data_IF_014164951892
#
_entry.id   IF_014164951892
#
_cell.length_a   1.000
_cell.length_b   1.000
_cell.length_c   1.000
_cell.angle_alpha   90.00
_cell.angle_beta   90.00
_cell.angle_gamma   90.00
#
_symmetry.space_group_name_H-M   'P 1'
#
loop_
_entity.id
_entity.type
_entity.pdbx_description
1 polymer ?
#
# COMPACT_ATOMS: atom_id res chain seq x y z
N UNK A 1 22.70 -14.82 16.88
CA UNK A 1 23.70 -13.23 16.49
C UNK A 1 23.03 -12.56 14.94
N UNK A 2 23.39 -13.19 13.92
CA UNK A 2 23.37 -12.57 12.26
C UNK A 2 21.63 -12.70 12.11
N UNK A 3 21.01 -13.69 12.32
CA UNK A 3 19.36 -13.35 12.34
C UNK A 3 18.34 -12.56 13.26
N UNK A 4 19.15 -11.64 14.25
CA UNK A 4 18.95 -10.90 15.45
C UNK A 4 19.06 -9.57 14.39
N UNK A 5 19.83 -9.25 13.36
CA UNK A 5 20.06 -8.00 13.07
C UNK A 5 19.18 -7.99 11.76
N UNK A 6 18.94 -9.42 11.09
CA UNK A 6 18.09 -9.11 10.34
C UNK A 6 16.53 -8.76 10.40
N UNK A 7 16.32 -9.63 11.47
CA UNK A 7 15.27 -9.04 12.10
C UNK A 7 14.81 -7.45 12.23
N UNK A 8 15.79 -7.13 13.07
CA UNK A 8 16.05 -4.95 13.49
C UNK A 8 15.62 -4.99 11.66
N UNK A 9 16.57 -5.14 10.76
CA UNK A 9 16.21 -4.42 9.98
C UNK A 9 14.90 -4.59 9.16
N UNK A 10 14.33 -5.62 9.20
CA UNK A 10 12.89 -5.74 8.80
C UNK A 10 11.90 -5.01 9.74
N UNK A 11 12.40 -5.42 11.28
CA UNK A 11 11.09 -4.38 11.73
C UNK A 11 11.72 -2.48 11.19
N UNK A 12 12.95 -2.69 10.71
CA UNK A 12 13.25 -0.76 10.36
C UNK A 12 12.27 -0.50 9.26
N UNK A 13 11.80 -1.38 8.23
CA UNK A 13 10.99 -0.96 7.17
C UNK A 13 9.90 -0.41 8.20
N UNK A 14 9.27 -1.13 8.55
CA UNK A 14 7.89 -0.06 9.46
C UNK A 14 8.17 1.37 10.14
N UNK A 15 9.42 1.69 10.11
CA UNK A 15 9.65 2.81 10.46
C UNK A 15 9.82 3.49 9.13
N UNK A 16 9.76 3.10 7.71
CA UNK A 16 10.32 3.72 6.85
C UNK A 16 8.48 3.67 6.08
N UNK A 17 7.44 3.30 6.62
CA UNK A 17 5.98 3.34 5.92
C UNK A 17 5.68 4.35 5.93
N UNK A 18 5.84 4.77 7.69
CA UNK A 18 4.93 6.54 8.29
C UNK A 18 5.99 7.74 7.33
N UNK A 19 6.74 7.46 6.66
CA UNK A 19 7.39 8.61 5.39
C UNK A 19 6.03 8.62 4.45
N UNK A 20 5.61 9.67 4.38
CA UNK A 20 4.61 10.36 3.47
C UNK A 20 5.63 10.15 1.52
N UNK A 21 6.48 10.66 1.51
CA UNK A 21 7.38 9.95 0.49
C UNK A 21 7.71 8.84 -0.04
N UNK A 22 8.19 7.85 0.59
CA UNK A 22 8.78 6.43 1.07
C UNK A 22 7.15 5.05 1.50
N UNK A 23 6.07 5.37 2.04
CA UNK A 23 5.09 4.84 2.50
C UNK A 23 4.37 4.25 1.51
N UNK A 24 4.15 5.02 0.60
CA UNK A 24 2.74 4.26 -1.03
C UNK A 24 3.77 3.49 -1.48
N UNK A 25 5.07 3.77 -1.78
CA UNK A 25 5.87 2.75 -2.66
C UNK A 25 6.23 1.75 -1.61
N UNK A 26 6.65 1.49 0.12
CA UNK A 26 7.00 0.60 -0.12
C UNK A 26 5.67 -0.47 0.32
N UNK A 27 4.34 0.25 0.88
CA UNK A 27 3.49 -0.63 0.63
C UNK A 27 3.02 -1.26 -0.87
N UNK A 28 3.16 -0.66 -1.89
CA UNK A 28 2.65 -0.76 -3.25
C UNK A 28 3.70 -2.32 -3.26
N UNK A 29 4.94 -2.53 -3.06
CA UNK A 29 6.30 -3.14 -3.44
C UNK A 29 5.63 -4.35 -2.20
N UNK A 30 5.13 -4.40 -0.87
CA UNK A 30 4.97 -5.58 -0.37
C UNK A 30 3.76 -6.13 -0.94
N UNK A 31 2.69 -5.49 -1.39
CA UNK A 31 1.37 -6.12 -2.36
C UNK A 31 1.83 -6.89 -3.54
N UNK A 32 2.69 -6.37 -4.52
CA UNK A 32 2.93 -6.84 -5.18
C UNK A 32 4.17 -7.85 -5.01
N UNK A 33 4.64 -8.35 -4.05
CA UNK A 33 5.51 -9.78 -3.33
C UNK A 33 4.54 -11.04 -3.32
N UNK A 34 3.52 -10.41 -2.37
CA UNK A 34 2.46 -11.43 -2.64
C UNK A 34 2.16 -12.07 -3.43
N UNK A 35 1.77 -11.47 -5.21
CA UNK A 35 1.40 -11.92 -5.81
C UNK A 35 2.57 -12.31 -6.74
N UNK A 36 3.75 -12.02 -6.23
CA UNK A 36 5.23 -12.54 -6.93
C UNK A 36 5.27 -14.14 -6.56
N UNK A 37 4.87 -13.83 -5.32
CA UNK A 37 5.32 -15.48 -4.65
C UNK A 37 4.67 -16.51 -5.49
N UNK A 38 3.53 -16.32 -5.76
CA UNK A 38 3.03 -17.68 -6.94
C UNK A 38 4.11 -18.06 -8.38
N UNK A 39 4.68 -16.83 -8.58
CA UNK A 39 5.82 -16.93 -9.90
C UNK A 39 6.93 -17.56 -8.96
N UNK A 40 7.27 -17.45 -7.89
CA UNK A 40 8.46 -18.11 -7.84
C UNK A 40 8.88 -19.24 -7.17
N UNK A 41 7.49 -19.92 -7.32
CA UNK A 41 7.11 -21.47 -6.73
C UNK A 41 7.40 -22.14 -8.04
N UNK A 42 6.62 -21.20 -9.08
CA UNK A 42 6.80 -21.76 -11.38
C UNK A 42 8.38 -21.24 -11.10
N UNK A 43 9.38 -20.87 -10.74
CA UNK A 43 10.69 -21.24 -11.20
C UNK A 43 11.24 -22.12 -10.26
N UNK A 44 10.90 -22.24 -8.78
CA UNK A 44 11.41 -23.85 -7.87
C UNK A 44 10.80 -24.92 -8.58
N UNK A 45 9.87 -25.00 -9.48
CA UNK A 45 9.55 -26.79 -9.86
C UNK A 45 10.39 -26.76 -11.61
N UNK A 46 10.75 -25.87 -11.71
CA UNK A 46 11.70 -25.49 -13.12
C UNK A 46 13.11 -25.95 -13.25
N UNK A 47 13.10 -25.02 -12.04
CA UNK A 47 14.46 -25.17 -11.37
C UNK A 47 14.61 -27.26 -10.74
N UNK A 48 14.25 -27.34 -9.87
CA UNK A 48 13.83 -28.75 -9.45
C UNK A 48 14.21 -29.33 -10.85
N UNK A 49 12.99 -29.60 -11.78
CA UNK A 49 13.03 -30.16 -12.83
C UNK A 49 14.47 -30.84 -13.72
N UNK A 50 14.77 -29.28 -13.92
CA UNK A 50 16.33 -29.13 -14.58
C UNK A 50 17.24 -30.51 -13.77
N UNK A 51 17.09 -29.77 -12.30
CA UNK A 51 18.29 -30.11 -11.11
C UNK A 51 18.11 -31.79 -11.16
N UNK A 52 17.01 -31.92 -11.22
CA UNK A 52 17.06 -33.53 -10.84
C UNK A 52 17.51 -34.64 -12.61
N UNK A 53 16.66 -34.09 -13.25
CA UNK A 53 17.51 -34.38 -14.92
C UNK A 53 19.00 -34.27 -14.80
N UNK A 54 19.33 -33.43 -15.17
CA UNK A 54 21.18 -32.86 -15.07
C UNK A 54 21.88 -33.92 -13.78
N UNK A 55 21.38 -34.05 -13.09
CA UNK A 55 21.87 -35.31 -11.76
C UNK A 55 22.04 -35.97 -11.77
N UNK A 56 20.49 -37.05 -12.77
CA UNK A 56 20.17 -38.14 -13.43
C UNK A 56 21.15 -38.50 -14.01
N UNK A 57 21.62 -37.61 -15.34
CA UNK A 57 22.80 -37.96 -16.46
C UNK A 57 24.11 -38.04 -15.68
N UNK A 58 24.23 -37.33 -15.10
CA UNK A 58 25.00 -36.97 -14.53
C UNK A 58 26.23 -38.16 -13.35
N UNK A 59 25.03 -38.46 -12.77
CA UNK A 59 25.64 -39.87 -11.57
C UNK A 59 24.64 -40.65 -11.93
N UNK A 60 25.41 -41.70 -12.37
CA UNK A 60 24.86 -43.07 -12.30
C UNK A 60 25.03 -43.86 -11.35
N UNK A 61 24.87 -43.03 -9.94
CA UNK A 61 25.22 -43.47 -8.50
C UNK A 61 24.05 -43.95 -7.76
N UNK A 62 23.78 -44.29 -6.63
CA UNK A 62 22.65 -44.42 -5.52
C UNK A 62 22.67 -42.58 -4.59
N UNK A 63 21.82 -42.37 -5.30
CA UNK A 63 21.03 -41.16 -4.47
C UNK A 63 20.29 -41.59 -3.47
N UNK A 64 20.70 -40.84 -2.08
CA UNK A 64 20.03 -41.53 -0.85
C UNK A 64 18.73 -39.96 -0.72
N UNK A 65 17.87 -39.81 -1.46
CA UNK A 65 16.35 -38.94 -1.23
C UNK A 65 16.37 -38.78 0.38
N UNK A 66 17.33 -37.17 0.66
CA UNK A 66 17.20 -36.06 1.51
C UNK A 66 17.09 -35.35 1.26
N UNK A 67 16.09 -34.48 1.84
CA UNK A 67 15.94 -33.04 1.24
C UNK A 67 17.01 -31.58 1.65
N UNK A 68 18.00 -32.40 2.18
CA UNK A 68 19.03 -31.96 2.33
C UNK A 68 20.49 -31.75 1.24
N UNK A 69 20.14 -33.70 0.45
CA UNK A 69 21.07 -33.68 -0.41
C UNK A 69 20.21 -32.69 -1.54
N UNK A 70 19.31 -32.78 -1.86
CA UNK A 70 18.22 -32.40 -2.94
C UNK A 70 18.66 -30.90 -2.59
N UNK A 71 18.62 -30.18 -1.89
CA UNK A 71 19.15 -28.89 -1.51
C UNK A 71 20.52 -28.60 -2.02
N UNK A 72 21.27 -29.10 -1.63
CA UNK A 72 22.77 -29.00 -1.64
C UNK A 72 23.40 -29.20 -3.17
N UNK A 73 22.58 -30.52 -3.79
CA UNK A 73 23.37 -31.00 -5.06
C UNK A 73 22.48 -30.94 -6.19
N UNK A 74 21.06 -30.68 -5.89
CA UNK A 74 20.63 -30.52 -6.90
C UNK A 74 19.95 -28.89 -7.35
N UNK A 75 19.30 -28.34 -6.24
CA UNK A 75 19.21 -27.17 -6.40
C UNK A 75 19.86 -25.74 -6.22
N UNK A 76 20.92 -25.78 -5.33
CA UNK A 76 21.91 -24.99 -5.02
C UNK A 76 23.03 -24.78 -6.87
N UNK A 77 23.38 -25.36 -7.39
CA UNK A 77 23.95 -25.74 -8.49
C UNK A 77 22.71 -24.91 -9.48
N UNK A 78 22.03 -24.83 -9.60
CA UNK A 78 21.53 -24.54 -10.59
C UNK A 78 20.83 -23.60 -10.12
N UNK A 79 20.32 -22.84 -9.38
CA UNK A 79 20.81 -21.59 -8.35
C UNK A 79 21.80 -20.61 -8.83
N UNK A 80 23.24 -21.52 -8.60
CA UNK A 80 24.17 -20.01 -9.01
C UNK A 80 24.39 -20.38 -10.88
N UNK A 81 23.84 -21.24 -11.33
CA UNK A 81 23.94 -20.97 -12.91
C UNK A 81 23.06 -19.72 -13.46
N UNK A 82 22.06 -19.15 -12.71
CA UNK A 82 20.98 -18.20 -12.73
C UNK A 82 21.43 -16.94 -12.58
N UNK A 83 22.48 -16.82 -11.80
CA UNK A 83 23.45 -15.48 -11.09
C UNK A 83 24.67 -15.74 -11.57
N UNK A 84 25.60 -17.01 -12.69
CA UNK A 84 26.61 -16.68 -13.34
C UNK A 84 26.34 -16.67 -14.60
N UNK A 85 27.71 -16.43 -15.56
CA UNK A 85 27.95 -16.93 -16.76
C UNK A 85 28.13 -18.70 -17.10
N UNK A 86 27.07 -18.91 -17.87
CA UNK A 86 27.29 -20.05 -18.21
C UNK A 86 28.37 -20.46 -18.58
N UNK A 87 29.44 -19.97 -18.96
CA UNK A 87 31.10 -20.60 -19.17
C UNK A 87 31.78 -20.98 -18.34
N UNK A 88 31.30 -21.03 -17.35
CA UNK A 88 32.04 -22.22 -16.02
C UNK A 88 31.14 -23.18 -15.92
N UNK A 89 30.12 -23.78 -16.67
CA UNK A 89 29.75 -24.86 -16.44
C UNK A 89 29.96 -25.45 -17.70
N UNK A 90 29.80 -24.98 -19.13
CA UNK A 90 30.61 -25.33 -19.97
C UNK A 90 32.15 -25.94 -19.96
N UNK A 91 32.60 -25.18 -19.07
CA UNK A 91 34.33 -25.30 -18.98
C UNK A 91 34.23 -27.08 -17.89
N UNK A 92 33.33 -26.99 -17.04
CA UNK A 92 33.76 -27.76 -16.08
C UNK A 92 32.72 -29.11 -16.28
N UNK A 93 32.24 -29.17 -17.11
CA UNK A 93 32.03 -30.54 -18.08
C UNK A 93 33.05 -31.01 -19.11
N UNK A 94 34.18 -30.50 -19.63
CA UNK A 94 35.28 -30.63 -19.92
C UNK A 94 36.20 -31.18 -19.34
N UNK A 95 36.60 -30.88 -18.03
CA UNK A 95 37.54 -31.33 -17.12
C UNK A 95 37.13 -32.93 -16.67
N UNK A 96 35.61 -33.32 -16.10
CA UNK A 96 35.26 -34.29 -15.39
C UNK A 96 35.82 -35.78 -16.54
N UNK A 97 37.22 -35.90 -15.92
CA UNK A 97 37.64 -36.71 -16.36
C UNK A 97 36.51 -38.28 -16.10
N UNK A 98 35.91 -38.96 -17.22
CA UNK A 98 35.84 -40.07 -17.09
C UNK A 98 34.64 -40.41 -18.43
N UNK A 99 33.72 -39.80 -18.78
CA UNK A 99 32.74 -39.96 -19.75
C UNK A 99 32.36 -38.58 -20.53
N UNK A 100 32.48 -38.83 -21.83
CA UNK A 100 31.88 -37.62 -22.91
C UNK A 100 30.79 -37.00 -22.61
N UNK A 101 30.89 -35.46 -22.06
CA UNK A 101 29.45 -34.88 -21.73
C UNK A 101 28.51 -35.41 -23.03
N UNK A 102 27.46 -36.05 -22.90
CA UNK A 102 26.20 -36.22 -23.60
C UNK A 102 25.85 -35.03 -24.69
N UNK A 103 25.47 -34.88 -25.53
CA UNK A 103 25.37 -33.99 -25.96
C UNK A 103 23.51 -33.93 -25.70
N UNK A 104 23.00 -34.34 -25.29
CA UNK A 104 21.35 -34.45 -24.46
C UNK A 104 22.27 -33.30 -23.26
N UNK A 105 22.90 -33.46 -22.10
CA UNK A 105 23.28 -32.73 -21.40
C UNK A 105 23.31 -31.28 -21.68
N UNK A 106 23.76 -30.63 -22.72
CA UNK A 106 24.29 -29.58 -23.56
C UNK A 106 22.82 -28.92 -24.23
N UNK A 107 22.01 -29.93 -24.54
CA UNK A 107 20.35 -29.40 -25.08
C UNK A 107 19.68 -29.50 -24.33
N UNK A 108 19.75 -30.27 -22.68
CA UNK A 108 18.90 -30.05 -21.73
C UNK A 108 19.55 -28.44 -20.79
N UNK A 109 20.56 -28.21 -20.65
CA UNK A 109 20.93 -26.53 -20.25
C UNK A 109 21.02 -25.51 -21.50
N UNK A 110 21.17 -25.86 -22.25
CA UNK A 110 20.35 -24.88 -23.17
C UNK A 110 18.77 -24.09 -22.96
N UNK A 111 18.26 -25.33 -23.43
CA UNK A 111 16.76 -25.78 -22.79
C UNK A 111 16.12 -24.62 -21.62
N UNK A 112 16.99 -25.05 -20.64
CA UNK A 112 16.75 -25.05 -18.96
C UNK A 112 17.14 -23.14 -19.21
N UNK A 113 18.51 -22.63 -19.94
CA UNK A 113 18.29 -21.49 -20.28
C UNK A 113 17.59 -20.96 -20.49
N UNK A 114 16.94 -21.31 -21.92
CA UNK A 114 15.61 -20.66 -22.57
C UNK A 114 14.47 -19.96 -21.98
N UNK A 115 14.10 -21.44 -21.77
CA UNK A 115 13.16 -21.67 -19.89
C UNK A 115 13.08 -20.28 -19.19
N UNK A 116 14.33 -20.38 -18.40
CA UNK A 116 14.73 -19.45 -17.32
C UNK A 116 14.97 -18.01 -17.47
N UNK A 117 15.96 -17.95 -18.52
CA UNK A 117 15.77 -15.86 -18.67
C UNK A 117 14.88 -15.49 -19.96
N UNK A 118 14.35 -16.59 -21.26
CA UNK A 118 14.12 -15.81 -22.01
C UNK A 118 12.51 -15.91 -21.73
N UNK A 119 12.00 -17.00 -21.14
CA UNK A 119 10.43 -17.18 -20.66
C UNK A 119 10.05 -16.50 -19.42
N UNK A 120 10.39 -17.06 -18.49
CA UNK A 120 10.46 -16.96 -17.00
C UNK A 120 10.78 -15.53 -16.36
N UNK A 121 11.80 -15.24 -16.67
CA UNK A 121 12.35 -13.42 -16.70
C UNK A 121 11.76 -12.25 -17.11
N UNK A 122 11.83 -12.26 -18.28
CA UNK A 122 10.26 -11.55 -18.66
C UNK A 122 9.11 -11.44 -18.42
N UNK A 123 8.56 -13.43 -18.49
CA UNK A 123 7.32 -13.17 -18.37
C UNK A 123 6.99 -12.60 -16.77
N UNK A 124 7.72 -12.98 -15.78
CA UNK A 124 8.36 -11.85 -14.38
C UNK A 124 7.85 -10.52 -14.49
N UNK A 125 8.83 -10.59 -15.38
CA UNK A 125 9.34 -8.69 -15.50
C UNK A 125 7.81 -7.49 -15.45
N UNK A 126 7.00 -8.74 -16.82
CA UNK A 126 5.95 -8.31 -17.58
C UNK A 126 5.23 -8.26 -16.37
N UNK A 127 4.59 -9.10 -15.58
CA UNK A 127 3.89 -9.39 -14.23
C UNK A 127 4.02 -8.24 -13.31
N UNK A 128 5.18 -8.52 -12.63
CA UNK A 128 5.81 -7.11 -12.21
C UNK A 128 5.06 -5.83 -12.51
N UNK A 129 5.09 -5.36 -13.52
CA UNK A 129 5.28 -4.30 -14.68
C UNK A 129 3.22 -4.06 -13.83
N UNK A 130 2.83 -5.39 -14.25
CA UNK A 130 1.51 -4.94 -15.05
C UNK A 130 0.73 -4.89 -13.35
N UNK A 131 1.26 -5.98 -11.97
CA UNK A 131 0.63 -5.47 -10.87
C UNK A 131 1.25 -4.30 -10.62
N UNK A 132 2.19 -3.52 -10.66
CA UNK A 132 2.63 -2.33 -10.27
C UNK A 132 1.85 -1.46 -10.71
N UNK A 133 1.63 -1.38 -11.81
CA UNK A 133 0.25 -0.09 -12.31
C UNK A 133 -0.74 -0.93 -11.43
N UNK A 134 -1.21 -1.97 -11.39
CA UNK A 134 -2.35 -2.46 -10.76
C UNK A 134 -2.73 -1.65 -9.25
N UNK A 135 -1.73 -1.75 -8.96
CA UNK A 135 -1.23 -1.69 -6.80
C UNK A 135 -0.95 0.03 -6.71
N UNK A 136 -0.34 0.71 -8.17
CA UNK A 136 0.21 2.24 -8.06
C UNK A 136 -1.32 2.62 -8.28
N UNK A 137 -2.12 2.65 -8.45
CA UNK A 137 -3.30 2.96 -8.93
C UNK A 137 -4.25 3.05 -7.82
N UNK A 138 -4.10 1.99 -6.70
CA UNK A 138 -5.10 2.30 -5.04
C UNK A 138 -3.54 2.33 -4.28
N UNK A 139 -2.59 2.86 -4.29
CA UNK A 139 -1.53 2.99 -3.33
C UNK A 139 -1.42 4.08 -2.81
N UNK A 140 -2.30 5.31 -2.84
CA UNK A 140 -2.26 6.20 -2.00
C UNK A 140 -3.52 5.77 -0.92
N UNK A 141 -4.69 5.17 -1.21
CA UNK A 141 -5.79 4.98 -0.23
C UNK A 141 -5.69 3.91 0.68
N UNK A 142 -5.14 2.87 0.16
CA UNK A 142 -4.17 1.88 1.31
C UNK A 142 -3.14 2.53 1.87
N UNK A 143 -2.21 3.24 1.80
CA UNK A 143 -1.25 4.38 2.50
C UNK A 143 -1.98 4.97 3.34
N UNK A 144 -2.76 6.16 3.06
CA UNK A 144 -3.54 6.63 3.57
C UNK A 144 -4.61 5.81 5.07
N UNK A 145 -5.06 4.56 4.51
CA UNK A 145 -5.77 3.39 5.39
C UNK A 145 -4.89 3.12 6.45
N UNK A 146 -3.37 2.76 6.04
CA UNK A 146 -2.54 2.10 7.21
C UNK A 146 -1.93 3.61 7.78
N UNK A 147 -1.86 4.66 7.41
CA UNK A 147 -1.50 5.81 8.28
C UNK A 147 -2.44 6.01 9.45
N UNK A 148 -3.94 5.92 8.78
CA UNK A 148 -4.82 6.19 9.88
C UNK A 148 -4.78 4.92 11.00
N UNK A 149 -4.87 3.99 10.63
CA UNK A 149 -4.39 2.89 11.62
C UNK A 149 -3.49 3.61 12.23
N UNK A 150 -2.09 3.82 12.00
CA UNK A 150 -0.59 4.17 12.63
C UNK A 150 -1.05 5.15 13.35
N UNK A 151 -1.84 6.14 13.47
CA UNK A 151 -1.93 7.39 13.77
C UNK A 151 -3.04 6.98 15.16
N UNK A 152 -3.97 6.15 15.16
CA UNK A 152 -5.06 5.54 16.10
C UNK A 152 -4.01 5.14 17.06
N UNK A 153 -3.64 3.95 16.52
CA UNK A 153 -2.66 3.28 17.94
C UNK A 153 -1.83 3.81 18.33
N UNK A 154 -1.33 4.78 18.08
CA UNK A 154 0.05 5.85 18.99
C UNK A 154 -0.79 6.92 19.19
N UNK A 155 -2.31 7.28 19.38
CA UNK A 155 -2.79 7.98 20.35
C UNK A 155 -3.39 7.07 21.50
N UNK A 156 -3.52 6.10 21.96
CA UNK A 156 -3.53 5.56 23.09
C UNK A 156 -1.89 4.87 23.71
N UNK A 157 -1.34 5.13 23.25
CA UNK A 157 -0.01 5.20 23.65
C UNK A 157 0.93 6.46 24.28
N UNK A 158 1.54 6.32 25.35
CA UNK A 158 2.53 7.00 25.99
C UNK A 158 2.96 7.75 25.00
N UNK A 159 3.39 9.01 25.38
CA UNK A 159 3.85 9.85 24.37
C UNK A 159 5.38 9.90 24.77
N UNK A 160 6.18 9.07 25.75
CA UNK A 160 7.45 8.84 25.49
C UNK A 160 8.14 7.73 24.88
N UNK A 161 9.49 8.25 24.12
CA UNK A 161 9.93 7.45 23.49
C UNK A 161 10.39 6.09 24.17
N UNK A 162 10.53 5.12 22.76
CA UNK A 162 10.31 3.56 23.66
C UNK A 162 11.46 3.45 24.72
N UNK A 163 12.90 3.79 24.48
CA UNK A 163 13.86 3.45 25.87
C UNK A 163 13.59 4.53 26.99
N UNK A 164 12.43 5.10 27.34
CA UNK A 164 11.60 5.80 28.44
C UNK A 164 10.78 5.57 28.65
N UNK A 165 9.94 4.42 28.25
CA UNK A 165 8.42 4.33 28.32
C UNK A 165 8.43 3.40 29.22
N UNK A 166 9.76 2.94 30.19
CA UNK A 166 9.38 2.80 31.09
C UNK A 166 9.47 3.56 32.45
N UNK A 167 9.72 4.94 32.43
CA UNK A 167 9.56 5.93 33.30
C UNK A 167 7.88 6.23 33.36
N UNK A 168 7.82 6.41 32.15
CA UNK A 168 6.10 6.45 31.92
C UNK A 168 5.09 5.19 32.76
N UNK A 169 5.98 4.24 32.78
CA UNK A 169 5.02 2.61 33.38
C UNK A 169 5.18 3.27 34.96
N UNK A 170 6.36 3.63 35.53
CA UNK A 170 6.51 3.74 36.30
C UNK A 170 5.44 5.10 37.16
N UNK A 171 5.53 5.95 36.86
CA UNK A 171 4.74 7.34 36.65
C UNK A 171 3.12 6.91 36.85
N UNK A 172 2.77 5.82 35.80
CA UNK A 172 1.42 5.47 36.04
C UNK A 172 1.09 4.87 36.94
N UNK A 173 1.87 3.71 37.30
CA UNK A 173 2.05 2.72 38.37
C UNK A 173 1.99 3.29 39.75
N UNK A 174 2.62 4.78 40.23
CA UNK A 174 2.39 5.30 41.09
C UNK A 174 1.11 6.00 41.23
N UNK A 175 0.66 6.73 39.85
CA UNK A 175 -0.51 7.42 40.22
C UNK A 175 -1.71 5.85 40.68
N UNK A 176 -1.80 5.44 40.43
CA UNK A 176 -2.53 3.92 39.78
C UNK A 176 -2.47 3.72 41.49
N UNK A 177 -1.59 3.42 42.17
CA UNK A 177 -1.18 3.05 43.43
C UNK A 177 -1.56 4.38 44.87
N UNK A 178 -1.47 5.22 44.39
CA UNK A 178 -1.83 6.77 44.83
C UNK A 178 -3.50 6.74 44.93
N UNK A 179 -4.39 6.35 43.89
CA UNK A 179 -5.24 6.74 43.89
C UNK A 179 -5.89 5.13 44.30
N UNK A 180 -5.73 4.18 44.23
CA UNK A 180 -5.86 3.24 44.90
C UNK A 180 -5.67 3.70 46.67
N UNK A 181 -4.58 3.53 46.96
CA UNK A 181 -4.49 4.26 48.57
C UNK A 181 -5.65 5.01 49.12
N UNK A 182 -5.60 6.33 48.20
CA UNK A 182 -6.63 6.89 48.36
C UNK A 182 -8.43 6.68 48.06
N UNK A 183 -8.56 5.80 47.60
CA UNK A 183 -10.25 4.87 47.50
C UNK A 183 -10.25 3.75 49.01
N UNK A 184 -9.08 3.52 49.14
CA UNK A 184 -8.78 2.56 49.92
C UNK A 184 -9.30 3.27 51.73
N UNK A 185 -8.66 4.71 52.17
CA UNK A 185 -8.68 5.63 53.02
C UNK A 185 -9.81 6.53 52.71
N UNK A 186 -10.36 6.80 52.04
CA UNK A 186 -11.37 8.34 51.56
C UNK A 186 -12.16 7.85 50.70
N UNK A 187 -12.63 6.92 50.12
CA UNK A 187 -13.79 6.32 49.29
C UNK A 187 -13.80 7.47 47.86
N UNK A 188 -12.88 7.80 47.54
CA UNK A 188 -12.92 8.92 46.34
C UNK A 188 -13.34 8.31 45.16
N UNK A 189 -14.37 8.84 44.39
CA UNK A 189 -14.67 8.61 43.07
C UNK A 189 -14.04 8.91 41.95
N UNK A 190 -14.05 8.05 40.93
CA UNK A 190 -13.19 8.01 39.66
C UNK A 190 -12.92 9.57 38.89
N UNK A 191 -12.10 10.18 38.60
CA UNK A 191 -12.19 11.27 37.84
C UNK A 191 -11.91 10.55 36.70
N UNK A 192 -12.63 10.89 35.35
CA UNK A 192 -12.54 10.50 34.33
C UNK A 192 -11.78 9.31 33.52
N UNK A 193 -12.65 8.58 33.16
CA UNK A 193 -12.38 7.64 31.96
C UNK A 193 -11.59 9.05 30.36
N UNK A 194 -10.58 8.46 30.27
CA UNK A 194 -9.85 9.25 29.41
C UNK A 194 -10.77 8.31 27.52
N UNK A 195 -11.69 8.71 27.59
CA UNK A 195 -12.50 8.05 26.75
C UNK A 195 -12.54 9.34 25.51
N UNK A 196 -12.59 9.07 24.67
CA UNK A 196 -12.36 10.16 23.63
C UNK A 196 -13.60 10.87 23.54
N UNK A 197 -13.46 12.01 24.16
CA UNK A 197 -13.95 13.27 24.26
C UNK A 197 -13.72 13.60 23.25
N UNK A 198 -14.70 13.29 21.85
CA UNK A 198 -15.03 14.65 21.30
C UNK A 198 -15.35 16.04 22.59
N UNK A 199 -14.19 16.58 22.18
CA UNK A 199 -14.48 18.16 22.95
C UNK A 199 -16.06 18.56 22.73
N UNK A 200 -16.88 18.46 24.07
CA UNK A 200 -18.28 18.28 23.72
C UNK A 200 -18.51 19.75 22.99
N UNK A 201 -18.86 19.76 21.70
CA UNK A 201 -18.63 20.28 20.61
C UNK A 201 -20.31 21.16 21.22
N UNK A 202 -20.16 22.61 20.98
CA UNK A 202 -21.09 23.43 21.83
C UNK A 202 -22.34 23.03 20.70
N UNK A 203 -23.45 22.75 21.66
CA UNK A 203 -24.66 22.38 20.42
C UNK A 203 -24.82 23.59 19.19
N UNK A 204 -24.42 24.48 18.83
CA UNK A 204 -24.44 25.55 18.09
C UNK A 204 -23.59 24.81 16.99
N UNK A 205 -22.41 24.19 17.49
CA UNK A 205 -21.20 23.70 16.45
C UNK A 205 -21.51 22.57 15.67
N UNK A 206 -22.90 21.76 16.52
CA UNK A 206 -22.84 20.64 15.91
C UNK A 206 -24.38 20.45 14.94
N UNK A 207 -24.67 21.78 15.58
CA UNK A 207 -26.25 22.41 13.99
C UNK A 207 -25.43 22.67 13.09
N UNK A 208 -24.39 23.35 12.81
CA UNK A 208 -23.66 23.95 11.64
C UNK A 208 -22.75 22.89 11.99
N UNK A 209 -21.92 22.02 12.36
CA UNK A 209 -21.82 20.42 11.39
C UNK A 209 -22.48 19.94 10.76
N UNK A 210 -23.82 19.90 11.31
CA UNK A 210 -24.86 18.90 10.45
C UNK A 210 -24.87 19.33 9.21
N UNK A 211 -25.54 21.01 9.29
CA UNK A 211 -25.87 21.49 8.13
C UNK A 211 -25.02 21.49 7.16
N UNK A 212 -23.32 21.84 7.57
CA UNK A 212 -22.38 21.38 6.73
C UNK A 212 -22.30 20.35 5.54
N UNK A 213 -22.78 19.23 6.80
CA UNK A 213 -22.22 17.93 6.04
C UNK A 213 -23.69 17.36 5.51
N UNK A 214 -25.09 18.24 5.57
CA UNK A 214 -26.14 17.83 4.56
C UNK A 214 -26.16 18.51 3.47
N UNK A 215 -25.36 19.98 3.37
CA UNK A 215 -25.12 20.88 2.15
C UNK A 215 -24.18 20.22 1.57
N UNK A 216 -23.10 19.99 2.04
CA UNK A 216 -21.98 18.93 1.30
C UNK A 216 -21.86 17.55 1.09
N UNK A 217 -23.50 16.72 1.11
CA UNK A 217 -23.86 15.14 0.76
C UNK A 217 -25.16 16.02 -0.50
N UNK A 218 -25.92 16.96 -0.66
CA UNK A 218 -26.45 17.47 -1.21
C UNK A 218 -25.61 18.00 -2.63
N UNK A 219 -25.18 18.53 -2.41
CA UNK A 219 -23.74 18.88 -3.64
C UNK A 219 -23.33 17.88 -4.51
N UNK A 220 -22.92 16.47 -3.63
CA UNK A 220 -21.98 15.64 -3.93
C UNK A 220 -23.36 14.66 -4.84
N UNK A 221 -24.65 14.01 -4.70
CA UNK A 221 -25.32 13.75 -4.59
C UNK A 221 -25.82 14.62 -6.30
N UNK A 222 -26.19 16.27 -6.33
CA UNK A 222 -26.13 17.03 -7.18
C UNK A 222 -25.28 16.91 -8.16
N UNK A 223 -23.85 16.64 -8.18
CA UNK A 223 -22.82 16.26 -8.96
C UNK A 223 -23.13 15.26 -9.64
N UNK A 224 -23.07 13.91 -8.49
CA UNK A 224 -23.24 12.39 -9.23
C UNK A 224 -24.69 12.63 -10.58
N UNK A 225 -25.94 13.21 -10.14
CA UNK A 225 -27.15 13.34 -11.01
C UNK A 225 -27.16 14.24 -12.46
N UNK A 226 -26.22 15.36 -12.19
CA UNK A 226 -25.47 16.20 -13.60
C UNK A 226 -24.28 15.31 -14.14
N UNK A 227 -23.87 14.24 -13.35
CA UNK A 227 -22.92 13.37 -14.20
C UNK A 227 -23.69 12.29 -15.48
N UNK A 228 -24.64 11.32 -14.43
CA UNK A 228 -25.71 11.12 -15.10
C UNK A 228 -26.14 11.58 -16.35
N UNK A 229 -26.99 12.63 -16.20
CA UNK A 229 -27.02 13.89 -17.34
C UNK A 229 -26.79 13.81 -18.09
N UNK A 230 -25.62 14.20 -18.29
CA UNK A 230 -24.17 14.03 -18.89
C UNK A 230 -24.19 12.66 -19.89
N UNK A 231 -23.85 11.57 -19.33
CA UNK A 231 -23.46 10.58 -19.88
C UNK A 231 -24.56 9.74 -20.19
N UNK A 232 -26.02 10.41 -20.36
CA UNK A 232 -27.43 10.23 -20.99
C UNK A 232 -27.18 10.74 -22.49
N UNK A 233 -26.80 12.20 -22.47
CA UNK A 233 -26.80 13.11 -23.18
C UNK A 233 -25.52 13.23 -24.45
N UNK A 234 -24.59 12.37 -24.05
CA UNK A 234 -23.70 12.04 -24.59
C UNK A 234 -24.09 10.32 -25.80
N UNK A 235 -24.84 9.60 -24.71
CA UNK A 235 -25.17 8.22 -25.21
C UNK A 235 -26.31 8.61 -26.29
N UNK A 236 -27.03 9.61 -26.20
CA UNK A 236 -28.11 10.39 -26.75
C UNK A 236 -27.34 10.50 -28.14
N UNK A 237 -26.17 11.63 -28.08
CA UNK A 237 -25.91 12.03 -28.86
C UNK A 237 -24.64 11.34 -29.83
N UNK A 238 -24.35 10.21 -29.22
CA UNK A 238 -23.53 9.13 -30.01
C UNK A 238 -24.55 8.35 -31.14
N UNK A 239 -25.40 7.92 -30.30
CA UNK A 239 -26.64 7.17 -30.90
C UNK A 239 -27.11 8.15 -32.20
N UNK A 240 -26.89 9.77 -31.98
CA UNK A 240 -27.44 10.49 -32.80
C UNK A 240 -26.66 10.45 -34.14
N UNK A 241 -25.23 10.21 -33.75
CA UNK A 241 -24.54 10.28 -34.91
C UNK A 241 -24.79 9.21 -35.74
N UNK A 242 -25.35 8.47 -35.97
CA UNK A 242 -25.57 7.55 -36.79
C UNK A 242 -26.87 7.61 -38.00
N UNK A 243 -27.37 8.93 -37.17
CA UNK A 243 -28.22 9.90 -38.24
C UNK A 243 -28.09 11.18 -38.47
N UNK A 244 -27.04 11.67 -39.39
CA UNK A 244 -27.30 12.72 -40.31
C UNK A 244 -26.84 13.61 -39.54
N UNK A 245 -25.55 14.60 -39.97
CA UNK A 245 -24.54 15.87 -40.42
C UNK A 245 -26.05 16.61 -39.35
N UNK A 246 -25.89 17.34 -38.61
CA UNK A 246 -25.81 18.57 -37.94
C UNK A 246 -24.92 19.19 -36.63
N UNK A 247 -23.94 17.71 -36.89
CA UNK A 247 -23.55 17.76 -35.13
C UNK A 247 -22.58 18.94 -34.87
N UNK A 248 -22.36 20.79 -35.96
CA UNK A 248 -21.09 21.13 -35.19
C UNK A 248 -21.94 22.55 -34.57
N UNK A 249 -23.38 22.29 -34.65
CA UNK A 249 -24.20 23.78 -33.74
C UNK A 249 -23.92 23.35 -32.49
N UNK A 250 -24.85 21.78 -32.36
CA UNK A 250 -25.07 21.51 -31.17
C UNK A 250 -24.15 21.24 -29.71
N UNK A 251 -22.34 21.25 -30.28
CA UNK A 251 -21.34 20.97 -29.71
C UNK A 251 -21.23 21.89 -29.49
N UNK A 252 -21.32 23.49 -29.87
CA UNK A 252 -20.75 25.14 -29.50
C UNK A 252 -22.17 25.33 -28.02
N UNK A 253 -23.30 24.81 -28.43
CA UNK A 253 -24.62 25.08 -27.41
C UNK A 253 -23.71 24.40 -26.22
N UNK A 254 -23.32 23.25 -25.82
CA UNK A 254 -23.21 22.14 -25.04
C UNK A 254 -21.92 23.01 -24.34
N UNK A 255 -20.82 23.13 -24.95
CA UNK A 255 -19.66 23.90 -24.12
C UNK A 255 -19.95 25.27 -23.68
N UNK A 256 -20.81 25.73 -24.42
CA UNK A 256 -21.16 27.18 -23.58
C UNK A 256 -21.66 26.93 -22.56
N UNK A 257 -22.76 25.50 -22.35
CA UNK A 257 -24.03 25.74 -20.96
C UNK A 257 -23.03 25.33 -19.84
N UNK A 258 -21.58 23.77 -20.36
CA UNK A 258 -20.77 23.86 -19.62
C UNK A 258 -19.80 24.65 -19.09
N UNK A 259 -19.45 25.57 -19.83
CA UNK A 259 -18.74 26.72 -19.34
C UNK A 259 -19.51 27.88 -18.42
N UNK A 260 -20.94 27.54 -18.56
CA UNK A 260 -21.80 28.57 -17.76
C UNK A 260 -22.00 27.82 -16.40
N UNK A 261 -22.43 26.42 -15.90
CA UNK A 261 -22.39 25.65 -14.91
C UNK A 261 -21.09 26.01 -14.08
N UNK A 262 -19.87 25.82 -15.19
CA UNK A 262 -18.68 25.54 -14.25
C UNK A 262 -18.74 27.05 -13.59
N UNK A 263 -18.80 27.99 -14.19
CA UNK A 263 -18.86 29.58 -13.93
C UNK A 263 -19.42 29.30 -12.50
N UNK A 264 -20.96 29.44 -13.18
CA UNK A 264 -21.94 29.48 -12.05
C UNK A 264 -21.07 28.45 -10.24
N UNK A 265 -20.59 27.52 -10.26
CA UNK A 265 -20.12 26.22 -9.23
C UNK A 265 -19.24 26.79 -9.03
N UNK A 266 -17.92 27.53 -9.86
CA UNK A 266 -17.08 28.36 -9.25
C UNK A 266 -17.41 29.55 -8.29
N UNK A 267 -17.97 30.46 -8.65
CA UNK A 267 -18.67 31.53 -8.02
C UNK A 267 -19.52 30.74 -6.72
N UNK A 268 -20.32 30.43 -6.63
CA UNK A 268 -20.59 29.17 -5.40
C UNK A 268 -20.29 29.25 -4.72
N UNK A 269 -19.18 28.30 -4.77
CA UNK A 269 -17.81 27.69 -4.04
C UNK A 269 -16.88 29.23 -3.31
N UNK A 270 -16.83 30.01 -4.15
CA UNK A 270 -16.09 30.95 -3.36
C UNK A 270 -17.09 31.81 -3.01
N UNK A 271 -18.12 32.12 -3.25
CA UNK A 271 -18.91 32.64 -1.99
C UNK A 271 -19.40 32.00 -0.47
N UNK A 272 -19.21 30.50 -0.91
CA UNK A 272 -19.65 29.79 0.76
C UNK A 272 -18.12 29.87 1.18
N UNK A 273 -16.53 29.48 0.62
CA UNK A 273 -15.79 30.02 1.18
C UNK A 273 -15.12 31.09 1.76
N UNK A 274 -15.84 31.86 1.26
CA UNK A 274 -15.68 33.74 1.94
C UNK A 274 -16.72 34.06 2.98
N UNK A 275 -17.49 33.36 3.26
CA UNK A 275 -18.73 32.76 4.52
C UNK A 275 -18.13 32.78 5.33
N UNK A 276 -17.39 30.91 5.23
CA UNK A 276 -17.02 30.18 6.08
C UNK A 276 -15.44 31.25 6.60
N UNK A 277 -14.82 32.18 5.75
CA UNK A 277 -13.69 32.91 6.42
C UNK A 277 -14.24 33.86 7.09
N UNK A 278 -15.23 34.57 7.00
CA UNK A 278 -15.83 35.44 7.59
C UNK A 278 -15.87 34.97 9.24
N UNK A 279 -16.87 33.49 9.28
CA UNK A 279 -17.32 33.46 10.59
C UNK A 279 -16.15 32.76 11.27
N UNK A 280 -14.95 32.20 10.66
CA UNK A 280 -14.01 31.67 11.21
C UNK A 280 -13.17 32.52 12.28
N UNK A 281 -13.16 33.78 11.84
CA UNK A 281 -12.52 35.12 12.26
C UNK A 281 -13.39 35.81 13.12
N UNK A 282 -14.98 36.16 12.85
CA UNK A 282 -15.49 36.36 13.93
C UNK A 282 -15.65 35.25 15.27
N UNK A 283 -15.40 33.97 15.23
CA UNK A 283 -15.59 32.91 16.62
C UNK A 283 -13.95 33.42 17.21
N UNK A 284 -12.95 33.55 15.96
CA UNK A 284 -11.52 34.08 16.67
C UNK A 284 -11.47 35.12 17.67
N UNK A 285 -12.38 35.96 17.02
CA UNK A 285 -12.38 37.49 17.83
C UNK A 285 -12.83 37.11 19.30
N UNK A 286 -14.18 36.34 19.49
CA UNK A 286 -14.70 35.97 20.17
C UNK A 286 -13.84 35.22 21.55
N UNK A 287 -13.78 34.27 21.23
CA UNK A 287 -12.21 33.70 21.88
C UNK A 287 -11.09 34.26 22.32
N UNK A 288 -10.97 35.72 21.74
CA UNK A 288 -9.92 36.46 22.00
C UNK A 288 -10.70 37.84 22.90
N UNK A 289 -11.72 37.70 23.28
CA UNK A 289 -12.65 38.43 24.28
C UNK A 289 -12.92 37.58 25.26
N UNK A 290 -12.96 36.34 24.83
CA UNK A 290 -13.24 35.15 26.24
C UNK A 290 -11.87 35.17 27.00
N UNK A 291 -10.74 35.42 25.97
CA UNK A 291 -9.12 35.18 27.07
C UNK A 291 -8.77 36.13 27.30
N UNK A 292 -9.55 37.45 27.21
CA UNK A 292 -8.97 38.94 27.64
C UNK A 292 -9.57 39.02 28.66
N UNK A 293 -10.67 38.60 29.35
CA UNK A 293 -11.65 38.84 30.56
C UNK A 293 -11.11 38.24 31.56
N UNK A 294 -10.05 36.91 31.73
CA UNK A 294 -9.64 36.11 33.05
C UNK A 294 -7.77 36.20 32.72
#
# INVERSE_FOLDING_TARGET
MGYDLWLWWMGSLSFIIVNPFLGPHLVSIGKMLKNLAFFAILIAIVMTAYGVASRSMAFYGAFEFSIRNVLRYVLYPVYYLLYTNVSGELNGLDESKHDSPSIATHILLAFHMLLINILLVNLLIAMFNKSFQDVQSIQSDIWNYQQYMVVREYYDRPPLFIPFSTIFDIITLMKTFYQWYLRVRYNYANPSERVFKVIAVQPELELAWQEFESASTYAYAQHEALAKIKRITIENATCSQESNTSGIRSMDDVESFDRNITKKETDAIIQLRNEFKAAIKDLRNDIRLITKQK
#
